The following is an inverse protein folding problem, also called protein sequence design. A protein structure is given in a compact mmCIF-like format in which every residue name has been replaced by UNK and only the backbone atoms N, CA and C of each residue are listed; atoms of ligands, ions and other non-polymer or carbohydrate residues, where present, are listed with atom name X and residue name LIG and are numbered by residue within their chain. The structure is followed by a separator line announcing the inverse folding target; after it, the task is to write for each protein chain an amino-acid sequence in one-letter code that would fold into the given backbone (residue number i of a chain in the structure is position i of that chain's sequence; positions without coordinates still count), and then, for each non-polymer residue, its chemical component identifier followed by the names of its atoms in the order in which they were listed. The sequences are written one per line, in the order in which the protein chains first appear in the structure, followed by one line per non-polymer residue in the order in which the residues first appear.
data_IF_132142059167
#
_entry.id   IF_132142059167
#
_cell.length_a   1.000
_cell.length_b   1.000
_cell.length_c   1.000
_cell.angle_alpha   90.00
_cell.angle_beta   90.00
_cell.angle_gamma   90.00
#
_symmetry.space_group_name_H-M   'P 1'
#
loop_
_entity.id
_entity.type
_entity.pdbx_description
1 polymer ?
#
# COMPACT_ATOMS: atom_id res chain seq x y z
N UNK A 1 2.58 12.67 6.77
CA UNK A 1 3.12 11.44 6.78
C UNK A 1 3.16 10.61 8.16
N UNK A 2 2.57 9.50 8.20
CA UNK A 2 2.88 8.90 9.40
C UNK A 2 4.38 8.50 9.42
N UNK A 3 5.03 8.05 10.23
CA UNK A 3 6.07 7.47 10.95
C UNK A 3 6.24 6.05 10.16
N UNK A 4 4.84 5.19 10.16
CA UNK A 4 5.15 3.64 9.83
C UNK A 4 5.12 3.67 8.17
N UNK A 5 4.82 4.53 7.84
CA UNK A 5 4.78 5.34 6.17
C UNK A 5 5.84 5.68 5.95
N UNK A 6 6.66 6.50 6.30
CA UNK A 6 8.10 6.67 6.07
C UNK A 6 9.03 5.70 6.62
N UNK A 7 8.84 4.80 7.41
CA UNK A 7 9.50 3.55 7.39
C UNK A 7 9.45 2.69 6.30
N UNK A 8 8.35 2.73 5.54
CA UNK A 8 8.08 2.24 4.40
C UNK A 8 8.85 2.29 3.43
N UNK A 9 8.37 3.40 2.87
CA UNK A 9 9.48 4.47 1.99
C UNK A 9 10.78 4.26 1.79
N UNK A 10 11.20 4.48 3.31
CA UNK A 10 12.92 4.14 3.21
C UNK A 10 13.23 2.50 3.16
N UNK A 11 12.53 1.86 4.05
CA UNK A 11 12.72 0.24 2.94
C UNK A 11 12.58 0.20 1.43
N UNK A 12 11.74 -0.12 0.92
CA UNK A 12 11.30 0.14 -0.75
C UNK A 12 12.62 1.17 -1.05
N UNK A 13 13.26 2.01 -0.77
CA UNK A 13 14.58 3.09 -1.54
C UNK A 13 15.45 2.91 -0.93
N UNK A 14 15.58 2.42 -0.17
CA UNK A 14 17.26 2.36 0.93
C UNK A 14 16.93 3.50 1.47
N UNK A 15 17.32 4.71 1.34
CA UNK A 15 16.60 5.95 2.21
C UNK A 15 15.68 7.12 1.71
N UNK A 16 15.93 7.55 2.79
CA UNK A 16 14.86 8.61 2.45
C UNK A 16 14.76 9.49 1.54
N UNK A 17 16.27 10.33 1.17
CA UNK A 17 16.84 11.36 -0.01
C UNK A 17 16.97 10.13 -1.52
N UNK A 18 17.05 8.96 -1.16
CA UNK A 18 16.83 8.16 -2.33
C UNK A 18 15.45 8.13 -3.34
N UNK A 19 14.62 7.92 -1.72
CA UNK A 19 13.31 8.17 -2.03
C UNK A 19 12.58 9.31 -2.47
N UNK A 20 13.02 10.08 -2.23
CA UNK A 20 12.73 11.40 -2.73
C UNK A 20 13.25 12.02 -4.19
N UNK A 21 14.52 11.55 -4.44
CA UNK A 21 14.87 11.13 -6.05
C UNK A 21 14.16 10.76 -7.00
N UNK A 22 14.16 9.26 -6.35
CA UNK A 22 13.22 7.88 -7.40
C UNK A 22 12.33 7.94 -7.06
N UNK A 23 11.00 8.47 -6.49
CA UNK A 23 10.03 8.86 -6.46
C UNK A 23 9.34 8.84 -7.62
N UNK A 24 7.55 8.55 -7.73
CA UNK A 24 7.50 9.08 -9.25
C UNK A 24 6.69 10.52 -8.88
N UNK A 25 6.04 11.27 -9.99
CA UNK A 25 5.68 12.10 -9.60
C UNK A 25 3.69 11.86 -8.54
N UNK A 26 3.65 12.48 -8.04
CA UNK A 26 2.96 13.03 -7.01
C UNK A 26 1.69 13.52 -7.26
N UNK A 27 0.06 12.89 -6.60
CA UNK A 27 -1.05 13.70 -6.96
C UNK A 27 -1.48 14.65 -5.95
N UNK A 28 -2.00 15.55 -6.61
CA UNK A 28 -3.04 15.89 -5.36
C UNK A 28 -4.61 15.98 -5.78
N UNK A 29 -5.53 15.60 -4.52
CA UNK A 29 -6.55 15.87 -4.22
C UNK A 29 -7.33 16.93 -3.89
N UNK A 30 -8.20 17.69 -4.20
CA UNK A 30 -8.69 18.89 -3.57
C UNK A 30 -9.71 18.62 -2.89
N UNK A 31 -9.82 19.68 -1.85
CA UNK A 31 -10.92 19.71 -0.80
C UNK A 31 -12.30 18.81 -1.50
N UNK A 32 -13.15 19.36 -2.60
CA UNK A 32 -13.65 18.54 -3.18
C UNK A 32 -13.82 17.29 -3.80
N UNK A 33 -12.99 16.44 -3.37
CA UNK A 33 -12.57 15.25 -3.92
C UNK A 33 -11.88 15.40 -5.63
N UNK A 34 -11.94 16.48 -6.12
CA UNK A 34 -11.44 16.37 -7.23
C UNK A 34 -9.55 16.32 -7.68
N UNK A 35 -9.66 15.77 -8.58
CA UNK A 35 -8.00 15.08 -9.18
C UNK A 35 -7.22 17.05 -9.88
N UNK A 36 -6.23 17.25 -8.67
CA UNK A 36 -5.46 18.58 -9.75
C UNK A 36 -5.00 17.72 -11.15
N UNK A 37 -5.15 19.04 -11.70
CA UNK A 37 -4.75 18.39 -13.58
C UNK A 37 -3.05 18.48 -13.31
N UNK A 38 -2.50 18.95 -12.41
CA UNK A 38 -0.97 19.18 -12.53
C UNK A 38 -0.62 18.00 -11.51
N UNK A 39 0.49 17.24 -11.57
CA UNK A 39 1.48 16.90 -11.12
C UNK A 39 2.65 17.47 -10.45
N UNK A 40 2.96 16.93 -9.16
CA UNK A 40 3.67 17.73 -8.16
C UNK A 40 5.03 16.18 -7.89
N UNK A 41 5.86 17.35 -7.24
CA UNK A 41 6.96 15.81 -6.85
C UNK A 41 7.63 16.62 -5.22
N UNK A 42 7.49 15.20 -4.28
CA UNK A 42 8.12 15.75 -3.05
C UNK A 42 9.36 16.59 -2.77
N UNK A 43 9.48 17.42 -2.80
CA UNK A 43 10.67 18.30 -2.50
C UNK A 43 11.73 18.07 -0.98
N UNK A 44 11.28 17.63 0.10
CA UNK A 44 11.85 17.49 1.29
C UNK A 44 11.11 16.48 2.39
N UNK A 45 11.49 15.92 3.36
CA UNK A 45 10.84 15.47 4.12
C UNK A 45 11.65 15.39 5.59
N UNK A 46 11.09 16.35 6.32
CA UNK A 46 11.80 16.66 7.32
C UNK A 46 12.10 15.18 8.48
N UNK A 47 13.22 15.62 9.08
CA UNK A 47 14.12 14.97 9.88
C UNK A 47 13.37 14.13 11.17
N UNK A 48 12.38 15.49 11.92
CA UNK A 48 11.82 15.66 12.73
C UNK A 48 10.08 14.84 13.07
N UNK A 49 9.83 13.96 13.49
CA UNK A 49 8.76 13.59 14.36
C UNK A 49 7.92 14.53 15.00
N UNK A 50 6.48 14.95 14.86
CA UNK A 50 6.09 15.20 15.64
C UNK A 50 4.98 14.29 16.88
N UNK A 51 6.03 14.46 17.69
CA UNK A 51 5.54 13.36 19.35
C UNK A 51 3.95 13.56 19.43
N UNK A 52 3.52 14.48 19.40
CA UNK A 52 1.78 14.31 19.65
C UNK A 52 1.40 13.85 18.47
N UNK A 53 1.48 13.91 17.01
CA UNK A 53 0.51 13.30 16.40
C UNK A 53 0.88 12.19 15.88
N UNK A 54 2.62 11.52 15.79
CA UNK A 54 3.25 10.25 15.29
C UNK A 54 3.67 10.51 13.95
N UNK A 55 3.17 11.92 13.43
CA UNK A 55 3.35 12.42 12.29
C UNK A 55 4.96 13.05 11.42
N UNK A 56 5.41 12.82 10.40
CA UNK A 56 6.53 13.87 9.96
C UNK A 56 6.01 14.67 8.69
N UNK A 57 6.15 15.78 8.93
CA UNK A 57 6.50 17.09 7.54
C UNK A 57 6.76 17.08 6.54
N UNK A 58 5.89 16.24 5.36
CA UNK A 58 6.33 16.42 4.01
C UNK A 58 5.94 17.72 3.06
N UNK A 59 7.34 18.40 2.38
CA UNK A 59 7.20 18.94 1.48
C UNK A 59 7.27 18.67 -0.13
N UNK A 60 5.83 19.01 -0.70
CA UNK A 60 5.17 18.50 -1.88
C UNK A 60 5.27 19.73 -2.41
N UNK A 61 5.86 19.74 -4.14
CA UNK A 61 5.53 20.97 -5.00
C UNK A 61 4.81 21.23 -6.18
N UNK A 62 4.02 21.53 -6.40
CA UNK A 62 2.99 21.51 -7.57
C UNK A 62 2.85 22.75 -8.68
N UNK A 63 2.88 22.80 -9.75
CA UNK A 63 3.19 24.08 -10.68
C UNK A 63 1.71 24.59 -10.38
N UNK A 64 1.86 25.79 -10.07
CA UNK A 64 0.31 26.71 -9.94
C UNK A 64 -0.20 27.54 -10.84
N UNK A 65 -0.12 27.56 -12.05
CA UNK A 65 0.27 28.68 -12.80
C UNK A 65 -1.49 29.38 -13.60
N UNK A 66 -2.76 28.47 -13.10
CA UNK A 66 -3.97 29.13 -12.82
C UNK A 66 -4.58 29.62 -11.47
N UNK A 67 -3.26 29.66 -10.47
CA UNK A 67 -3.75 29.91 -9.36
C UNK A 67 -4.85 29.59 -8.64
N UNK A 68 -5.35 28.03 -8.88
CA UNK A 68 -6.37 27.47 -8.04
C UNK A 68 -5.69 27.41 -7.33
N UNK A 69 -4.35 27.07 -6.64
CA UNK A 69 -4.43 26.58 -5.10
C UNK A 69 -3.96 28.03 -4.38
N UNK A 70 -4.21 28.15 -3.34
CA UNK A 70 -4.20 28.72 -2.24
C UNK A 70 -3.93 28.86 -0.83
N UNK A 71 -3.26 30.02 -0.48
CA UNK A 71 -2.51 29.65 1.29
C UNK A 71 -3.35 29.10 1.84
N UNK A 72 -3.77 27.96 2.51
CA UNK A 72 -4.47 28.10 3.41
C UNK A 72 -5.40 26.92 3.07
N UNK A 73 -5.23 26.26 1.92
CA UNK A 73 -6.37 25.41 1.00
C UNK A 73 -5.73 24.02 1.89
N UNK A 74 -7.03 23.15 1.91
CA UNK A 74 -6.10 21.66 2.19
C UNK A 74 -6.76 21.07 1.03
N UNK A 75 -6.14 19.77 0.92
CA UNK A 75 -6.41 18.39 0.10
C UNK A 75 -5.31 17.60 0.61
N UNK A 76 -5.31 16.28 -0.04
CA UNK A 76 -5.07 14.86 0.27
C UNK A 76 -3.86 15.09 -1.01
N UNK A 77 -2.56 14.85 -0.56
CA UNK A 77 -1.68 14.47 -1.32
C UNK A 77 -1.66 13.08 -1.42
N UNK A 78 -1.83 12.62 -2.77
CA UNK A 78 -1.59 10.80 -3.48
C UNK A 78 -0.12 10.33 -3.85
N UNK A 79 0.79 9.58 -2.78
CA UNK A 79 2.11 9.53 -3.71
C UNK A 79 1.87 7.89 -3.77
N UNK A 80 1.71 7.59 -4.87
CA UNK A 80 1.98 6.46 -5.87
C UNK A 80 3.11 5.13 -5.07
N UNK A 81 2.51 4.19 -5.36
CA UNK A 81 3.83 3.26 -4.58
C UNK A 81 3.76 2.22 -5.53
N UNK A 82 4.61 1.67 -6.28
CA UNK A 82 5.17 0.69 -6.97
C UNK A 82 5.62 -0.50 -6.27
N UNK A 83 4.89 -1.78 -6.21
CA UNK A 83 5.90 -2.93 -6.19
C UNK A 83 5.97 -3.82 -7.53
N UNK A 84 7.46 -4.29 -7.42
CA UNK A 84 7.96 -5.01 -8.68
C UNK A 84 7.53 -5.94 -7.89
N UNK A 85 7.63 -6.97 -8.78
CA UNK A 85 7.59 -8.58 -8.82
C UNK A 85 6.90 -9.25 -7.33
N UNK A 86 5.83 -8.22 -7.56
CA UNK A 86 4.78 -9.03 -6.15
C UNK A 86 4.03 -9.84 -7.19
N UNK A 87 3.57 -10.73 -6.15
CA UNK A 87 2.49 -11.73 -5.83
C UNK A 87 1.14 -10.88 -5.97
N UNK A 88 -0.02 -10.81 -6.73
CA UNK A 88 -1.63 -10.76 -6.96
C UNK A 88 -2.40 -11.78 -6.58
N UNK A 89 -3.31 -11.82 -5.51
CA UNK A 89 -4.01 -12.47 -4.79
C UNK A 89 -5.55 -11.66 -4.62
N UNK A 90 -6.94 -12.26 -4.99
CA UNK A 90 -8.24 -12.42 -4.89
C UNK A 90 -8.04 -11.89 -3.07
N UNK A 91 -8.86 -11.10 -3.27
CA UNK A 91 -9.44 -10.85 -1.87
C UNK A 91 -10.26 -12.10 -1.08
N UNK A 92 -11.07 -12.31 -2.38
CA UNK A 92 -11.91 -13.46 -1.91
C UNK A 92 -11.37 -14.64 -1.64
N UNK A 93 -9.70 -14.73 -2.07
CA UNK A 93 -8.63 -15.78 -1.08
C UNK A 93 -8.56 -15.44 0.17
N UNK A 94 -8.77 -14.60 0.79
CA UNK A 94 -8.13 -14.42 1.82
C UNK A 94 -9.17 -14.73 2.87
N UNK A 95 -9.17 -14.53 4.22
CA UNK A 95 -10.00 -14.99 5.35
C UNK A 95 -9.05 -13.58 6.43
N UNK A 96 -9.37 -13.07 7.00
CA UNK A 96 -8.97 -12.02 7.64
C UNK A 96 -9.72 -12.46 9.47
N UNK A 97 -8.69 -12.81 10.16
CA UNK A 97 -8.43 -13.34 11.34
C UNK A 97 -8.32 -11.86 12.49
N UNK A 98 -9.00 -10.87 12.92
CA UNK A 98 -8.69 -10.07 14.10
C UNK A 98 -7.44 -9.19 12.81
N UNK A 99 -6.20 -9.71 13.34
CA UNK A 99 -5.59 -8.45 12.56
C UNK A 99 -4.27 -9.43 11.89
N UNK A 100 -5.12 -10.80 11.48
CA UNK A 100 -4.32 -11.14 10.90
C UNK A 100 -5.19 -11.61 9.49
N UNK A 101 -4.09 -11.46 8.59
CA UNK A 101 -4.82 -11.76 7.22
C UNK A 101 -3.87 -13.51 6.55
N UNK A 102 -4.85 -14.22 6.40
CA UNK A 102 -4.43 -15.41 6.13
C UNK A 102 -5.20 -16.00 4.78
N UNK A 103 -4.25 -17.25 4.23
CA UNK A 103 -4.66 -17.72 2.73
C UNK A 103 -4.68 -19.54 3.08
N UNK A 104 -5.78 -19.94 2.15
CA UNK A 104 -5.11 -21.77 2.45
C UNK A 104 -4.15 -21.95 0.86
N UNK A 105 -3.34 -22.53 1.53
CA UNK A 105 -2.22 -23.02 0.63
C UNK A 105 -2.66 -24.23 0.00
N UNK A 106 -2.42 -25.16 -1.42
CA UNK A 106 -2.79 -26.13 -1.55
C UNK A 106 -1.64 -26.74 -1.53
N UNK A 107 -0.83 -28.06 -0.07
CA UNK A 107 -0.39 -29.09 -0.24
C UNK A 107 -0.72 -30.38 -0.08
N UNK A 108 -0.19 -31.13 -0.31
CA UNK A 108 -0.67 -32.23 -0.46
C UNK A 108 -1.99 -32.89 -0.68
N UNK A 109 -2.79 -31.70 -1.42
CA UNK A 109 -4.22 -31.48 -1.96
C UNK A 109 -5.04 -31.47 -0.61
N UNK A 110 -4.55 -30.46 0.41
CA UNK A 110 -5.21 -30.72 1.59
C UNK A 110 -5.00 -28.75 2.03
N UNK A 111 -6.16 -28.33 2.20
CA UNK A 111 -5.89 -26.95 2.65
C UNK A 111 -5.23 -26.17 3.61
N UNK A 112 -4.09 -26.06 4.00
CA UNK A 112 -2.90 -24.98 4.81
C UNK A 112 -2.66 -24.08 4.85
N UNK A 113 -3.59 -23.10 5.96
CA UNK A 113 -3.65 -21.90 6.31
C UNK A 113 -2.45 -21.30 6.74
N UNK A 114 -1.88 -20.18 5.62
CA UNK A 114 -0.64 -19.63 5.77
C UNK A 114 -0.96 -17.84 5.94
N UNK A 115 -0.37 -17.41 7.16
CA UNK A 115 -0.12 -15.95 7.21
C UNK A 115 0.38 -15.68 6.30
N UNK A 116 -0.44 -14.42 5.92
CA UNK A 116 0.28 -13.50 4.72
C UNK A 116 0.42 -11.89 5.27
N UNK A 117 1.40 -11.24 4.41
CA UNK A 117 1.36 -10.18 4.86
C UNK A 117 0.73 -9.30 3.55
N UNK A 118 0.20 -8.29 3.46
CA UNK A 118 -0.21 -7.62 1.85
C UNK A 118 -0.66 -6.23 2.63
N UNK A 119 -0.59 -5.30 1.20
CA UNK A 119 -0.97 -4.00 0.88
C UNK A 119 -2.06 -4.29 0.10
N UNK A 120 -3.15 -3.32 0.12
CA UNK A 120 -4.35 -3.29 -0.45
C UNK A 120 -4.09 -2.49 -1.96
N UNK A 121 -4.61 -2.85 -3.18
CA UNK A 121 -4.84 -2.62 -4.26
C UNK A 121 -5.91 -1.21 -3.94
N UNK A 122 -5.33 -0.11 -5.00
CA UNK A 122 -6.56 0.81 -4.71
C UNK A 122 -8.31 0.13 -5.76
N UNK A 123 -8.12 -0.63 -6.53
CA UNK A 123 -9.95 -1.06 -7.12
C UNK A 123 -10.36 -2.03 -5.85
N UNK A 124 -9.79 -2.22 -4.31
CA UNK A 124 -10.57 -3.20 -3.34
C UNK A 124 -10.81 -4.23 -3.62
N UNK A 125 -10.42 -4.95 -4.97
CA UNK A 125 -10.50 -6.35 -4.98
C UNK A 125 -9.50 -7.33 -5.20
N UNK A 126 -8.36 -6.75 -4.77
CA UNK A 126 -7.27 -7.61 -4.88
C UNK A 126 -6.32 -7.14 -3.95
N UNK A 127 -5.07 -7.80 -3.22
CA UNK A 127 -4.14 -7.45 -2.97
C UNK A 127 -2.63 -7.88 -3.11
N UNK A 128 -1.89 -7.38 -2.55
CA UNK A 128 -0.12 -7.49 -3.10
C UNK A 128 -0.01 -8.22 -1.93
N UNK A 129 0.55 -9.70 -2.26
CA UNK A 129 1.52 -10.16 -0.98
C UNK A 129 3.09 -9.79 -0.86
N UNK A 130 3.12 -9.52 0.34
CA UNK A 130 4.53 -8.77 0.43
C UNK A 130 5.57 -9.67 0.74
N UNK A 131 4.71 -10.75 1.57
CA UNK A 131 5.04 -11.78 3.09
C UNK A 131 4.19 -12.75 2.73
N UNK A 132 4.83 -14.72 3.05
CA UNK A 132 4.13 -15.37 3.49
C UNK A 132 3.81 -16.27 2.26
N UNK A 133 3.91 -16.14 1.04
CA UNK A 133 3.95 -16.92 -0.55
C UNK A 133 4.93 -16.55 -1.50
N UNK A 134 5.11 -17.90 -2.04
CA UNK A 134 6.21 -17.74 -3.05
C UNK A 134 5.34 -17.84 -4.39
N UNK A 135 6.04 -17.73 -5.11
CA UNK A 135 5.45 -17.59 -6.88
C UNK A 135 5.67 -19.11 -6.90
N UNK A 136 4.59 -19.71 -7.43
CA UNK A 136 4.21 -21.00 -7.64
C UNK A 136 3.43 -21.99 -7.21
N UNK A 137 3.11 -21.53 -5.78
CA UNK A 137 2.13 -21.80 -4.60
C UNK A 137 0.91 -21.94 -5.21
N UNK A 138 -0.20 -22.82 -4.85
CA UNK A 138 -1.15 -22.89 -5.14
C UNK A 138 -2.15 -22.53 -3.92
N UNK A 139 -2.86 -21.84 -4.34
CA UNK A 139 -3.94 -21.18 -3.23
C UNK A 139 -5.24 -21.26 -3.59
N UNK A 140 -6.15 -21.14 -2.70
CA UNK A 140 -7.87 -21.15 -2.84
C UNK A 140 -8.01 -20.03 -3.07
N UNK A 141 -8.31 -19.98 -4.40
CA UNK A 141 -8.66 -18.05 -5.10
C UNK A 141 -10.16 -17.88 -4.58
N UNK A 142 -11.13 -18.86 -4.13
CA UNK A 142 -12.60 -18.38 -3.81
C UNK A 142 -12.81 -19.55 -2.96
N UNK A 143 -13.67 -18.88 -1.72
CA UNK A 143 -14.38 -19.64 -0.80
C UNK A 143 -13.15 -19.78 0.77
N UNK A 144 -12.60 -19.03 0.57
CA UNK A 144 -11.67 -19.07 2.10
C UNK A 144 -12.05 -18.93 3.44
N UNK A 145 -12.96 -18.58 3.33
CA UNK A 145 -13.69 -18.42 5.01
C UNK A 145 -14.47 -19.36 4.99
N UNK A 146 -14.99 -20.75 4.21
CA UNK A 146 -15.67 -21.58 4.15
C UNK A 146 -14.90 -22.72 4.44
N UNK A 147 -13.27 -22.76 4.39
CA UNK A 147 -12.40 -23.74 4.66
C UNK A 147 -12.22 -23.60 6.32
N UNK A 148 -11.42 -24.98 5.91
CA UNK A 148 -10.76 -25.43 7.70
C UNK A 148 -9.35 -25.68 7.11
N UNK A 149 -8.37 -25.95 8.33
CA UNK A 149 -7.34 -27.29 8.50
C UNK A 149 -7.37 -28.25 8.26
N UNK A 150 -6.61 -28.46 6.96
CA UNK A 150 -6.20 -29.90 6.23
C UNK A 150 -7.98 -30.01 5.44
N UNK A 151 -8.62 -28.97 5.37
CA UNK A 151 -10.01 -29.29 4.39
C UNK A 151 -9.04 -29.95 3.33
N UNK A 152 -9.88 -31.30 2.69
CA UNK A 152 -9.41 -31.98 0.79
C UNK A 152 -9.83 -31.27 -0.15
N UNK A 153 -9.29 -30.61 -0.58
CA UNK A 153 -9.37 -30.10 -1.94
C UNK A 153 -9.55 -30.58 -3.09
N UNK A 154 -10.33 -30.73 -3.63
CA UNK A 154 -10.68 -31.78 -4.94
C UNK A 154 -10.08 -30.81 -6.64
#
# INVERSE_FOLDING_TARGET
MTENQLLALARQYGTVDQAIKDMPEIQLQLNDQSMYEKKGRIESISGVIDKTTGTVGVRAVFPNEARLLHSGSSGNVLIPSTYKNCILIPQGATVQLQDKIITYKIVDGKATSTLIQVASVDDGREYIVLDGLKEGDEIVSEGAGMLREGTQIK
#
